data_IF_098322194583
#
_entry.id   IF_098322194583
#
_cell.length_a   1.000
_cell.length_b   1.000
_cell.length_c   1.000
_cell.angle_alpha   90.00
_cell.angle_beta   90.00
_cell.angle_gamma   90.00
#
_symmetry.space_group_name_H-M   'P 1'
#
loop_
_entity.id
_entity.type
_entity.pdbx_description
1 polymer ?
#
# COMPACT_ATOMS: atom_id res chain seq x y z
N UNK A 1 14.07 -5.34 3.17
CA UNK A 1 13.06 -6.41 4.17
C UNK A 1 11.34 -5.21 3.16
N UNK A 2 11.52 -4.11 3.97
CA UNK A 2 10.31 -3.06 3.90
C UNK A 2 9.60 -3.38 2.83
N UNK A 3 10.31 -3.49 1.55
CA UNK A 3 9.38 -4.08 0.44
C UNK A 3 8.70 -5.05 0.01
N UNK A 4 9.17 -6.37 0.93
CA UNK A 4 8.35 -7.07 0.73
C UNK A 4 7.33 -7.56 1.75
N UNK A 5 7.39 -6.74 3.05
CA UNK A 5 6.09 -5.91 3.60
C UNK A 5 5.49 -5.27 2.86
N UNK A 6 5.87 -4.30 2.29
CA UNK A 6 4.59 -3.26 1.55
C UNK A 6 3.73 -4.20 0.17
N UNK A 7 4.57 -5.74 -0.21
CA UNK A 7 3.64 -6.28 -0.74
C UNK A 7 2.75 -6.82 -0.30
N UNK A 8 2.68 -8.02 0.53
CA UNK A 8 2.01 -9.01 1.79
C UNK A 8 1.50 -7.70 2.67
N UNK A 9 1.83 -7.15 3.17
CA UNK A 9 0.72 -6.00 4.56
C UNK A 9 1.05 -4.77 4.07
N UNK A 10 0.32 -3.95 3.30
CA UNK A 10 0.70 -2.56 2.80
C UNK A 10 0.38 -1.42 4.05
N UNK A 11 -0.19 -1.60 5.03
CA UNK A 11 -0.76 -0.91 5.85
C UNK A 11 0.57 -0.70 6.66
N UNK A 12 1.12 -1.92 7.42
CA UNK A 12 2.48 -2.37 7.80
C UNK A 12 3.84 -1.59 7.45
N UNK A 13 3.66 -1.72 5.93
CA UNK A 13 4.67 -1.25 5.54
C UNK A 13 4.63 0.35 4.75
N UNK A 14 3.18 1.03 5.17
CA UNK A 14 3.20 2.46 5.73
C UNK A 14 3.47 2.08 7.44
N UNK A 15 3.16 1.68 8.09
CA UNK A 15 3.59 1.89 9.39
C UNK A 15 5.10 2.73 9.60
N UNK A 16 5.28 1.70 8.76
CA UNK A 16 7.04 1.08 8.96
C UNK A 16 8.22 2.71 8.31
N UNK A 17 7.53 2.89 7.57
CA UNK A 17 7.83 4.35 6.84
C UNK A 17 7.67 5.74 7.64
N UNK A 18 6.66 5.52 8.44
CA UNK A 18 6.55 6.67 9.30
C UNK A 18 5.55 7.87 9.03
N UNK A 19 4.68 7.75 8.19
CA UNK A 19 4.04 8.15 7.64
C UNK A 19 2.23 7.95 8.28
N UNK A 20 2.66 8.45 9.05
CA UNK A 20 1.12 7.81 10.22
C UNK A 20 -0.11 8.46 9.66
N UNK A 21 -0.26 9.69 9.23
CA UNK A 21 -1.43 9.77 8.60
C UNK A 21 -2.25 9.21 7.55
N UNK A 22 -1.00 8.77 6.89
CA UNK A 22 -1.11 7.72 5.47
C UNK A 22 -1.46 6.32 5.82
N UNK A 23 -1.57 5.74 7.39
CA UNK A 23 -1.55 4.37 7.79
C UNK A 23 -3.26 3.97 7.53
N UNK A 24 -3.79 5.22 8.01
CA UNK A 24 -5.47 4.86 7.70
C UNK A 24 -6.18 4.74 6.26
N UNK A 25 -5.43 5.48 5.06
CA UNK A 25 -6.01 5.58 4.03
C UNK A 25 -5.31 3.90 3.49
N UNK A 26 -4.33 3.79 3.81
CA UNK A 26 -3.73 1.83 3.49
C UNK A 26 -3.94 1.43 4.01
N UNK A 27 -4.92 1.43 5.38
CA UNK A 27 -5.91 0.50 6.13
C UNK A 27 -6.97 0.25 4.99
N UNK A 28 -7.60 1.54 5.11
CA UNK A 28 -9.25 1.53 4.28
C UNK A 28 -8.87 0.96 2.47
N UNK A 29 -7.99 1.54 1.96
CA UNK A 29 -7.68 0.55 0.82
C UNK A 29 -7.52 -1.17 0.89
N UNK A 30 -6.76 -1.12 1.96
CA UNK A 30 -6.31 -2.76 2.07
C UNK A 30 -7.47 -3.55 2.76
N UNK A 31 -8.32 -2.81 3.64
CA UNK A 31 -9.56 -3.85 4.22
C UNK A 31 -10.71 -3.68 3.29
N UNK A 32 -10.82 -2.89 2.09
CA UNK A 32 -11.40 -2.94 0.42
C UNK A 32 -11.28 -4.25 0.07
N UNK A 33 -10.09 -4.10 -0.47
CA UNK A 33 -9.54 -5.21 -0.97
C UNK A 33 -10.16 -6.89 -0.41
N UNK A 34 -9.84 -6.99 0.64
CA UNK A 34 -10.21 -7.78 1.42
C UNK A 34 -12.19 -8.34 0.88
N UNK A 35 -12.50 -7.24 1.69
CA UNK A 35 -14.01 -7.33 1.54
C UNK A 35 -14.31 -7.36 -0.43
N UNK A 36 -13.77 -7.58 -0.82
CA UNK A 36 -13.74 -7.43 -2.51
C UNK A 36 -13.54 -8.95 -2.91
N UNK A 37 -12.24 -8.97 -2.21
CA UNK A 37 -11.85 -10.84 -2.17
C UNK A 37 -12.98 -11.79 -1.52
N UNK A 38 -13.15 -11.15 -0.43
CA UNK A 38 -14.38 -12.08 -0.06
C UNK A 38 -15.74 -12.38 -0.40
N UNK A 39 -16.09 -11.04 -0.56
CA UNK A 39 -17.22 -11.25 -1.93
C UNK A 39 -16.61 -12.02 -2.89
N UNK A 40 -16.06 -11.89 -3.84
CA UNK A 40 -15.40 -12.79 -5.12
C UNK A 40 -15.75 -14.57 -4.58
N UNK A 41 -14.77 -14.79 -3.60
CA UNK A 41 -14.59 -16.01 -3.01
C UNK A 41 -16.27 -17.14 -2.44
N UNK A 42 -17.17 -15.85 -2.33
CA UNK A 42 -18.42 -16.33 -2.07
C UNK A 42 -19.77 -15.92 -3.49
N UNK A 43 -19.28 -16.42 -4.09
CA UNK A 43 -20.19 -16.23 -5.70
C UNK A 43 -20.80 -14.58 -5.99
N UNK A 44 -19.84 -13.90 -5.51
CA UNK A 44 -20.25 -12.37 -5.58
C UNK A 44 -20.07 -12.12 -7.24
N UNK A 45 -20.52 -10.80 -7.94
CA UNK A 45 -20.62 -10.25 -9.10
C UNK A 45 -19.50 -9.92 -10.13
N UNK A 46 -19.07 -10.87 -11.35
CA UNK A 46 -18.02 -10.58 -11.93
C UNK A 46 -17.17 -9.31 -11.70
N UNK A 47 -17.90 -8.29 -11.64
CA UNK A 47 -16.84 -7.01 -11.23
C UNK A 47 -15.54 -7.73 -9.64
N UNK A 48 -15.99 -8.03 -9.17
CA UNK A 48 -15.65 -7.90 -8.16
C UNK A 48 -14.19 -9.15 -7.83
N UNK A 49 -14.21 -10.00 -8.70
CA UNK A 49 -13.15 -10.67 -9.09
C UNK A 49 -11.63 -9.88 -9.59
N UNK A 50 -12.07 -8.96 -10.48
CA UNK A 50 -11.35 -8.17 -11.34
C UNK A 50 -10.63 -6.62 -10.14
N UNK A 51 -11.64 -6.90 -9.28
CA UNK A 51 -11.90 -5.33 -8.21
C UNK A 51 -10.74 -5.47 -7.17
N UNK A 52 -10.91 -7.22 -6.53
CA UNK A 52 -10.38 -7.69 -5.19
C UNK A 52 -8.79 -7.36 -5.77
N UNK A 53 -8.12 -7.70 -6.53
CA UNK A 53 -6.87 -7.69 -7.39
C UNK A 53 -6.51 -5.95 -7.60
N UNK A 54 -6.81 -5.09 -8.25
CA UNK A 54 -7.03 -4.14 -8.18
C UNK A 54 -6.75 -2.89 -7.51
N UNK A 55 -7.51 -3.35 -6.08
CA UNK A 55 -7.34 -2.30 -5.00
C UNK A 55 -6.64 -2.67 -4.22
N UNK A 56 -6.32 -4.12 -4.02
CA UNK A 56 -4.82 -4.63 -3.16
C UNK A 56 -3.62 -4.03 -4.26
N UNK A 57 -3.48 -4.03 -5.29
CA UNK A 57 -2.34 -3.71 -6.02
C UNK A 57 -2.20 -1.58 -6.00
N UNK A 58 -3.45 -1.23 -5.47
CA UNK A 58 -3.21 0.28 -5.41
C UNK A 58 -2.96 0.30 -3.81
N UNK A 59 -3.11 -0.88 -2.75
CA UNK A 59 -2.70 -0.71 -1.43
C UNK A 59 -1.06 -0.63 -1.65
N UNK A 60 -0.56 -1.88 -2.34
CA UNK A 60 0.75 -1.93 -2.24
C UNK A 60 1.46 -1.20 -2.90
N UNK A 61 1.20 0.12 -3.73
CA UNK A 61 1.77 0.78 -4.89
C UNK A 61 1.76 2.20 -3.80
N UNK A 62 1.26 2.32 -2.82
CA UNK A 62 0.81 3.16 -2.02
C UNK A 62 2.13 2.82 -1.18
N UNK A 63 1.80 1.64 -0.36
CA UNK A 63 3.33 1.50 0.43
C UNK A 63 4.00 1.27 0.03
N UNK A 64 4.84 1.23 -1.11
CA UNK A 64 5.78 1.08 -1.65
C UNK A 64 6.44 2.42 -1.84
N UNK A 65 5.79 3.55 -2.11
CA UNK A 65 5.93 5.01 -2.50
C UNK A 65 6.49 5.70 -0.97
N UNK A 66 5.57 5.37 -0.56
CA UNK A 66 5.93 5.79 1.41
C UNK A 66 7.30 4.81 1.86
N UNK A 67 7.42 3.73 1.77
CA UNK A 67 8.90 3.39 1.92
C UNK A 67 9.74 3.11 1.62
N UNK A 68 9.55 3.88 -0.31
CA UNK A 68 11.02 3.77 -1.22
C UNK A 68 11.53 5.33 -0.31
N UNK A 69 9.92 6.45 0.06
CA UNK A 69 10.58 7.77 0.35
C UNK A 69 11.57 7.63 1.56
N UNK A 70 11.01 6.93 2.27
CA UNK A 70 12.24 6.97 3.91
C UNK A 70 13.26 6.15 3.15
N UNK A 71 12.89 5.23 2.36
CA UNK A 71 14.95 4.50 1.90
C UNK A 71 15.56 5.59 1.64
N UNK A 72 14.86 6.51 0.68
CA UNK A 72 15.69 7.36 -0.27
C UNK A 72 16.46 8.50 1.10
N UNK A 73 15.51 9.01 2.23
CA UNK A 73 16.07 9.80 2.71
C UNK A 73 17.02 9.53 3.63
N UNK A 74 16.87 8.23 4.51
CA UNK A 74 17.90 7.52 5.00
C UNK A 74 19.25 7.03 4.53
N UNK A 75 19.53 7.04 3.06
CA UNK A 75 20.24 6.60 2.11
C UNK A 75 21.14 8.03 1.82
N UNK A 76 20.62 8.83 2.33
CA UNK A 76 21.22 10.25 1.57
C UNK A 76 21.48 10.55 0.14
N UNK A 77 19.96 9.58 -0.51
CA UNK A 77 19.42 10.18 -1.93
C UNK A 77 18.69 11.45 -1.57
N UNK A 78 18.93 12.05 -0.91
CA UNK A 78 18.65 13.24 -1.88
C UNK A 78 18.07 13.65 -3.09
N UNK A 79 16.47 13.86 -3.14
CA UNK A 79 15.76 14.30 -4.34
C UNK A 79 16.16 15.43 -4.67
N UNK A 80 17.17 15.64 -6.09
CA UNK A 80 17.41 17.34 -6.18
C UNK A 80 16.70 18.47 -5.82
N UNK A 81 15.54 18.54 -5.91
CA UNK A 81 14.28 19.72 -5.45
C UNK A 81 14.29 19.66 -4.31
N UNK A 82 14.70 19.29 -3.09
CA UNK A 82 14.24 18.56 -1.66
C UNK A 82 14.56 20.14 -1.10
N UNK A 83 15.68 21.35 -1.34
CA UNK A 83 15.80 22.53 -1.09
C UNK A 83 15.48 23.68 -2.23
N UNK A 84 14.99 23.49 -2.85
CA UNK A 84 14.12 24.36 -3.62
C UNK A 84 12.87 25.03 -3.48
#
# INVERSE_FOLDING_TARGET
MDYIISLILPPLGVWRSGFKPQLIVSLGIWILALIFFYVAANDGPPGTYAAGPVIYMFAVIHSFVLTHRKLQAERGSIHPHQDQ
#
